data_IF_542338256171
#
_entry.id   IF_542338256171
#
_cell.length_a   1.000
_cell.length_b   1.000
_cell.length_c   1.000
_cell.angle_alpha   90.00
_cell.angle_beta   90.00
_cell.angle_gamma   90.00
#
_symmetry.space_group_name_H-M   'P 1'
#
loop_
_entity.id
_entity.type
_entity.pdbx_description
1 polymer ?
#
# COMPACT_ATOMS: atom_id res chain seq x y z
N UNK A 1 -9.32 -42.04 11.59
CA UNK A 1 -9.77 -40.04 12.55
C UNK A 1 -9.39 -39.68 11.70
N UNK A 2 -9.95 -38.51 10.59
CA UNK A 2 -9.92 -37.58 9.97
C UNK A 2 -8.94 -36.20 10.75
N UNK A 3 -7.68 -35.78 9.85
CA UNK A 3 -7.04 -35.12 10.70
C UNK A 3 -8.18 -33.93 10.51
N UNK A 4 -8.46 -32.69 11.35
CA UNK A 4 -9.18 -31.16 11.37
C UNK A 4 -8.73 -30.77 9.98
N UNK A 5 -9.86 -30.52 9.66
CA UNK A 5 -9.17 -29.73 8.13
C UNK A 5 -9.47 -28.47 8.12
N UNK A 6 -7.75 -28.88 7.43
CA UNK A 6 -7.26 -27.28 7.25
C UNK A 6 -7.78 -26.48 6.11
N UNK A 7 -8.85 -25.67 6.93
CA UNK A 7 -9.25 -24.71 6.50
C UNK A 7 -9.09 -23.93 5.29
N UNK A 8 -8.70 -23.86 4.32
CA UNK A 8 -8.03 -23.16 3.17
C UNK A 8 -8.47 -21.79 2.93
N UNK A 9 -7.40 -20.96 3.89
CA UNK A 9 -7.31 -19.32 3.51
C UNK A 9 -7.34 -19.32 2.07
N UNK A 10 -8.29 -17.80 1.44
CA UNK A 10 -8.43 -17.40 -0.22
C UNK A 10 -8.32 -16.27 0.47
N UNK A 11 -7.62 -15.74 -0.59
CA UNK A 11 -7.09 -14.40 -1.06
C UNK A 11 -7.95 -13.86 -2.21
N UNK A 12 -8.03 -12.23 -1.18
CA UNK A 12 -8.63 -11.29 -2.23
C UNK A 12 -8.64 -9.93 -2.33
N UNK A 13 -9.22 -9.12 -3.27
CA UNK A 13 -9.12 -8.46 -3.20
C UNK A 13 -10.27 -7.28 -3.18
N UNK A 14 -10.40 -5.57 -2.69
CA UNK A 14 -11.79 -5.14 -2.12
C UNK A 14 -12.21 -4.58 -3.63
N UNK A 15 -13.54 -4.73 -4.02
CA UNK A 15 -14.42 -4.24 -4.96
C UNK A 15 -13.92 -2.97 -5.54
N UNK A 16 -13.81 -2.41 -4.93
CA UNK A 16 -13.65 -0.77 -4.45
C UNK A 16 -12.34 -0.49 -5.98
N UNK A 17 -11.31 -1.34 -6.01
CA UNK A 17 -10.26 -0.96 -7.08
C UNK A 17 -10.33 -0.72 -8.48
N UNK A 18 -12.15 -0.99 -8.67
CA UNK A 18 -12.67 -0.85 -9.96
C UNK A 18 -13.08 0.44 -10.02
N UNK A 19 -13.04 1.13 -9.05
CA UNK A 19 -14.38 2.31 -8.84
C UNK A 19 -13.54 4.03 -8.38
N UNK A 20 -12.51 3.22 -7.56
CA UNK A 20 -11.69 4.10 -6.56
C UNK A 20 -10.29 4.64 -7.47
N UNK A 21 -10.04 5.80 -7.43
CA UNK A 21 -8.77 6.29 -8.08
C UNK A 21 -8.32 6.35 -8.97
N UNK A 22 -9.24 6.37 -9.93
CA UNK A 22 -8.53 6.91 -11.11
C UNK A 22 -8.09 7.74 -11.93
N UNK A 23 -6.52 7.60 -11.88
CA UNK A 23 -5.91 8.79 -11.90
C UNK A 23 -6.23 9.32 -13.61
N UNK A 24 -6.45 10.93 -13.87
CA UNK A 24 -6.94 11.44 -14.95
C UNK A 24 -5.42 12.52 -15.40
N UNK A 25 -4.77 11.87 -16.06
CA UNK A 25 -3.27 12.84 -16.23
C UNK A 25 -3.75 14.39 -17.22
N UNK A 26 -3.96 14.27 -17.70
CA UNK A 26 -4.36 15.42 -18.06
C UNK A 26 -5.00 16.92 -17.53
N UNK A 27 -5.73 16.37 -16.53
CA UNK A 27 -6.33 16.75 -15.13
C UNK A 27 -5.75 16.81 -14.19
N UNK A 28 -4.31 16.11 -13.96
CA UNK A 28 -3.66 15.74 -12.59
C UNK A 28 -4.93 15.38 -11.38
N UNK A 29 -5.78 14.69 -12.00
CA UNK A 29 -6.73 14.45 -10.64
C UNK A 29 -7.05 13.24 -10.43
N UNK A 30 -7.19 12.45 -9.08
CA UNK A 30 -8.06 11.35 -9.13
C UNK A 30 -9.59 11.73 -8.89
N UNK A 31 -10.36 10.60 -9.74
CA UNK A 31 -11.70 10.78 -9.45
C UNK A 31 -12.26 9.05 -8.79
N UNK A 32 -13.36 9.40 -8.37
CA UNK A 32 -14.35 7.94 -8.18
C UNK A 32 -14.78 7.43 -9.67
N UNK A 33 -15.05 6.55 -10.17
CA UNK A 33 -16.44 6.18 -11.26
C UNK A 33 -16.85 5.12 -11.25
N UNK A 34 -18.25 5.52 -11.26
CA UNK A 34 -19.55 4.27 -11.06
C UNK A 34 -19.93 4.58 -12.57
N UNK A 35 -19.74 5.79 -13.18
CA UNK A 35 -20.78 5.92 -14.28
C UNK A 35 -20.82 7.34 -14.89
N UNK A 36 -21.14 7.97 -16.14
CA UNK A 36 -21.00 9.13 -16.32
C UNK A 36 -21.79 9.89 -15.51
N UNK A 37 -23.33 9.91 -15.09
CA UNK A 37 -23.70 10.51 -14.30
C UNK A 37 -23.34 11.34 -12.91
N UNK A 38 -22.27 10.42 -12.18
CA UNK A 38 -22.38 10.43 -11.09
C UNK A 38 -20.49 11.49 -11.58
N UNK A 39 -19.87 10.88 -12.43
CA UNK A 39 -18.97 11.79 -12.73
C UNK A 39 -19.14 13.33 -13.14
N UNK A 40 -20.07 12.91 -13.60
CA UNK A 40 -20.64 14.73 -14.00
C UNK A 40 -21.13 15.53 -12.89
N UNK A 41 -21.82 14.89 -11.83
CA UNK A 41 -22.40 15.53 -10.97
C UNK A 41 -21.21 15.18 -9.51
N UNK A 42 -20.44 14.77 -9.89
CA UNK A 42 -19.25 14.87 -8.34
C UNK A 42 -18.17 15.80 -8.91
N UNK A 43 -17.54 15.83 -10.20
CA UNK A 43 -16.75 15.93 -11.18
C UNK A 43 -16.43 17.10 -12.03
N UNK A 44 -17.59 17.12 -12.50
CA UNK A 44 -17.90 17.95 -13.67
C UNK A 44 -17.93 19.42 -13.32
N UNK A 45 -17.80 19.96 -12.13
CA UNK A 45 -17.07 21.66 -11.76
C UNK A 45 -15.99 21.29 -11.67
N UNK A 46 -15.31 20.20 -11.25
CA UNK A 46 -13.80 20.26 -11.08
C UNK A 46 -13.10 20.42 -12.41
N UNK A 47 -13.76 19.22 -13.04
CA UNK A 47 -13.27 18.93 -14.52
C UNK A 47 -13.21 20.30 -15.61
N UNK A 48 -14.33 20.80 -15.55
CA UNK A 48 -14.83 22.38 -16.14
C UNK A 48 -13.48 23.10 -15.68
N UNK A 49 -13.19 23.50 -14.70
CA UNK A 49 -12.24 24.29 -14.14
C UNK A 49 -11.03 23.69 -14.22
N UNK A 50 -10.45 22.53 -14.33
CA UNK A 50 -9.07 22.37 -15.09
C UNK A 50 -9.56 22.05 -16.62
N UNK A 51 -10.41 22.83 -17.52
CA UNK A 51 -9.97 22.86 -19.02
C UNK A 51 -11.05 21.99 -19.41
N UNK A 52 -11.73 20.88 -19.17
CA UNK A 52 -12.16 20.25 -19.80
C UNK A 52 -13.66 21.14 -20.24
N UNK A 53 -13.64 21.42 -20.82
CA UNK A 53 -14.87 22.62 -21.59
C UNK A 53 -15.45 22.04 -22.63
N UNK A 54 -15.25 21.40 -23.38
CA UNK A 54 -16.11 20.98 -24.30
C UNK A 54 -16.65 19.37 -24.78
N UNK A 55 -17.60 19.42 -25.05
CA UNK A 55 -18.54 17.39 -25.31
C UNK A 55 -16.84 16.69 -25.46
N UNK A 56 -15.99 17.41 -26.91
CA UNK A 56 -15.04 16.33 -26.68
C UNK A 56 -14.37 16.09 -25.51
N UNK A 57 -13.67 16.87 -24.72
CA UNK A 57 -12.85 16.67 -23.76
C UNK A 57 -13.53 15.55 -22.99
N UNK A 58 -14.44 15.91 -22.70
CA UNK A 58 -15.67 14.84 -21.28
C UNK A 58 -15.72 13.66 -22.33
N UNK A 59 -15.74 13.32 -23.25
CA UNK A 59 -15.69 12.26 -24.03
C UNK A 59 -14.44 11.74 -23.75
N UNK A 60 -12.76 12.14 -24.27
CA UNK A 60 -12.12 11.83 -23.86
C UNK A 60 -12.09 11.55 -22.80
N UNK A 61 -12.24 11.93 -21.51
CA UNK A 61 -12.62 11.83 -20.22
C UNK A 61 -13.23 10.28 -20.27
N UNK A 62 -14.28 10.01 -20.40
CA UNK A 62 -15.37 8.65 -20.54
C UNK A 62 -14.42 7.81 -20.82
N UNK A 63 -13.71 8.06 -22.27
CA UNK A 63 -13.13 6.81 -23.07
C UNK A 63 -11.91 6.69 -22.02
N UNK A 64 -11.51 7.22 -21.45
CA UNK A 64 -9.98 7.16 -20.65
C UNK A 64 -10.67 6.10 -19.27
N UNK A 65 -11.45 6.39 -18.65
CA UNK A 65 -11.78 5.69 -17.10
C UNK A 65 -12.33 4.59 -17.62
N UNK A 66 -13.61 4.31 -18.78
CA UNK A 66 -13.74 3.00 -19.06
C UNK A 66 -12.70 2.32 -19.71
N UNK A 67 -11.72 2.74 -20.24
CA UNK A 67 -10.50 2.19 -20.51
C UNK A 67 -9.94 1.14 -19.44
N UNK A 68 -9.44 2.48 -18.48
CA UNK A 68 -8.74 1.88 -16.99
C UNK A 68 -9.87 0.62 -16.35
N UNK A 69 -11.16 1.04 -16.28
CA UNK A 69 -12.08 0.20 -15.51
C UNK A 69 -12.19 -0.94 -16.28
N UNK A 70 -12.15 -1.25 -17.64
CA UNK A 70 -12.23 -2.13 -18.50
C UNK A 70 -10.61 -3.19 -18.31
N UNK A 71 -9.16 -2.71 -18.03
CA UNK A 71 -8.29 -3.40 -17.93
C UNK A 71 -7.90 -3.77 -16.28
N UNK A 72 -8.40 -2.87 -15.43
CA UNK A 72 -8.84 -3.18 -13.94
C UNK A 72 -9.38 -4.24 -13.60
N UNK A 73 -10.68 -4.36 -14.71
CA UNK A 73 -11.38 -6.15 -14.14
C UNK A 73 -10.86 -7.25 -15.06
N UNK A 74 -10.03 -6.88 -16.18
CA UNK A 74 -9.01 -7.81 -16.90
C UNK A 74 -7.91 -8.61 -16.21
N UNK A 75 -6.99 -7.48 -15.25
CA UNK A 75 -5.55 -7.58 -14.58
C UNK A 75 -5.68 -9.38 -14.23
N UNK A 76 -6.95 -10.06 -13.62
CA UNK A 76 -6.14 -10.80 -13.17
C UNK A 76 -5.90 -12.03 -13.69
N UNK A 77 -7.30 -11.81 -15.18
CA UNK A 77 -7.47 -13.06 -15.50
C UNK A 77 -5.89 -12.58 -16.58
N UNK A 78 -5.71 -11.96 -17.41
CA UNK A 78 -4.57 -11.52 -17.88
C UNK A 78 -3.25 -12.05 -17.63
N UNK A 79 -3.11 -11.79 -16.32
CA UNK A 79 -2.24 -12.55 -15.64
C UNK A 79 -1.75 -13.93 -15.00
N UNK A 80 -3.05 -14.69 -14.79
CA UNK A 80 -3.02 -15.85 -15.30
C UNK A 80 -2.54 -16.50 -16.50
N UNK A 81 -2.92 -15.75 -17.46
CA UNK A 81 -2.69 -16.58 -19.10
C UNK A 81 -1.27 -15.58 -18.77
N UNK A 82 -0.85 -15.53 -18.31
CA UNK A 82 0.95 -14.83 -18.89
C UNK A 82 1.60 -15.47 -18.02
N UNK A 83 1.22 -16.11 -16.83
CA UNK A 83 2.02 -16.88 -15.61
C UNK A 83 1.68 -18.03 -16.39
N UNK A 84 0.62 -18.88 -17.20
CA UNK A 84 0.62 -19.79 -17.50
C UNK A 84 1.38 -20.14 -18.97
N UNK A 85 1.64 -19.27 -19.52
CA UNK A 85 2.39 -18.69 -20.74
C UNK A 85 4.32 -18.79 -20.08
N UNK A 86 4.55 -18.51 -19.27
CA UNK A 86 5.65 -17.91 -18.62
C UNK A 86 5.77 -19.68 -18.27
N UNK A 87 5.02 -20.02 -17.30
CA UNK A 87 5.35 -21.72 -16.62
C UNK A 87 5.86 -22.60 -17.61
N UNK A 88 5.34 -22.76 -19.27
CA UNK A 88 4.85 -23.57 -19.96
C UNK A 88 6.50 -23.65 -21.20
N UNK A 89 6.65 -22.07 -21.48
CA UNK A 89 7.48 -21.48 -22.43
C UNK A 89 8.83 -21.04 -21.96
N UNK A 90 9.28 -20.50 -21.10
CA UNK A 90 10.15 -19.62 -20.62
C UNK A 90 11.32 -20.56 -19.99
N UNK A 91 12.79 -20.93 -20.00
CA UNK A 91 13.71 -21.68 -19.78
C UNK A 91 14.42 -20.92 -18.91
N UNK A 92 14.34 -21.21 -17.59
CA UNK A 92 15.47 -20.23 -16.46
C UNK A 92 16.65 -20.47 -16.91
N UNK A 93 17.48 -19.27 -16.57
CA UNK A 93 18.94 -19.46 -16.91
C UNK A 93 19.78 -19.35 -15.75
N UNK A 94 19.09 -19.82 -14.33
CA UNK A 94 19.68 -19.92 -13.15
C UNK A 94 18.74 -20.27 -12.06
N UNK A 95 18.36 -21.99 -12.81
CA UNK A 95 17.31 -22.61 -12.21
C UNK A 95 17.40 -22.61 -10.24
N UNK A 96 18.82 -22.21 -9.81
CA UNK A 96 18.95 -22.07 -8.73
C UNK A 96 17.99 -21.40 -7.43
N UNK A 97 17.60 -20.14 -8.55
CA UNK A 97 17.10 -18.66 -7.39
C UNK A 97 15.56 -19.56 -7.38
N UNK A 98 15.18 -20.00 -7.51
CA UNK A 98 13.56 -20.25 -7.88
C UNK A 98 13.63 -21.80 -6.45
N UNK A 99 14.54 -21.56 -5.66
CA UNK A 99 14.42 -21.63 -4.19
C UNK A 99 14.68 -20.91 -3.15
N UNK A 100 14.66 -20.47 -1.91
CA UNK A 100 15.57 -19.89 -0.93
C UNK A 100 16.20 -20.63 -0.54
N UNK A 101 17.37 -20.46 -0.49
CA UNK A 101 18.39 -21.47 0.24
C UNK A 101 19.13 -20.16 1.11
N UNK A 102 19.17 -21.17 2.38
CA UNK A 102 20.17 -19.96 3.31
C UNK A 102 21.38 -19.46 2.88
N UNK A 103 22.20 -20.18 2.25
CA UNK A 103 23.39 -19.38 0.91
C UNK A 103 23.18 -18.23 0.57
N UNK A 104 22.05 -17.75 0.25
CA UNK A 104 21.66 -17.03 -0.85
C UNK A 104 21.80 -15.69 0.52
N UNK A 105 21.38 -15.60 2.06
CA UNK A 105 21.17 -14.85 2.73
C UNK A 105 22.43 -14.34 3.66
N UNK A 106 22.30 -12.79 4.13
CA UNK A 106 23.94 -12.82 4.27
C UNK A 106 23.92 -13.37 5.75
N UNK A 107 25.03 -13.51 6.17
CA UNK A 107 25.01 -14.25 7.87
C UNK A 107 24.57 -12.76 8.91
N UNK A 108 24.59 -11.83 8.76
CA UNK A 108 23.98 -10.45 9.49
C UNK A 108 22.92 -10.92 9.82
N UNK A 109 22.19 -11.09 8.85
CA UNK A 109 20.93 -10.65 8.34
C UNK A 109 20.11 -12.55 9.43
N UNK A 110 21.09 -13.84 9.01
CA UNK A 110 20.43 -14.99 9.65
C UNK A 110 20.76 -14.48 11.26
N UNK A 111 21.87 -13.75 11.47
CA UNK A 111 22.04 -13.76 12.96
C UNK A 111 21.33 -12.33 13.54
N UNK A 112 19.96 -11.86 12.74
CA UNK A 112 18.99 -10.88 13.42
C UNK A 112 18.09 -11.94 13.38
N UNK A 113 17.70 -12.33 12.57
CA UNK A 113 16.63 -13.70 12.49
C UNK A 113 16.58 -14.41 13.51
N UNK A 114 18.21 -14.66 13.36
CA UNK A 114 18.24 -15.78 15.22
C UNK A 114 17.88 -14.96 16.62
N UNK A 115 18.58 -13.80 16.56
CA UNK A 115 18.22 -13.24 17.66
C UNK A 115 16.70 -12.85 18.55
N UNK A 116 15.92 -13.20 16.86
CA UNK A 116 14.17 -12.62 17.05
C UNK A 116 13.75 -13.89 17.38
N UNK A 117 14.31 -15.05 17.08
CA UNK A 117 13.71 -16.74 17.86
C UNK A 117 14.21 -17.06 19.40
N UNK A 118 14.99 -15.66 20.01
CA UNK A 118 15.32 -16.27 21.67
C UNK A 118 14.18 -15.68 22.48
N UNK A 119 14.37 -16.30 23.25
CA UNK A 119 13.65 -16.41 24.74
C UNK A 119 14.34 -14.75 25.34
N UNK A 120 13.13 -13.44 24.97
CA UNK A 120 13.56 -12.74 25.46
C UNK A 120 14.01 -11.51 24.66
N UNK A 121 13.48 -12.04 23.04
CA UNK A 121 13.89 -10.36 21.62
C UNK A 121 12.76 -9.88 22.36
N UNK A 122 13.84 -8.54 22.04
CA UNK A 122 13.34 -7.29 21.96
C UNK A 122 13.61 -6.72 21.05
N UNK A 123 12.79 -4.99 20.83
CA UNK A 123 13.14 -4.26 19.85
C UNK A 123 14.99 -3.51 20.68
N UNK A 124 15.12 -2.97 21.34
CA UNK A 124 16.52 -2.73 21.62
C UNK A 124 17.49 -3.29 21.37
N UNK A 125 17.79 -5.05 21.47
CA UNK A 125 18.05 -6.04 21.16
C UNK A 125 18.59 -5.94 19.43
N UNK A 126 17.22 -5.92 18.71
CA UNK A 126 17.28 -6.34 17.41
C UNK A 126 18.08 -5.06 16.83
N UNK A 127 17.94 -3.93 17.32
CA UNK A 127 18.35 -2.33 16.95
C UNK A 127 20.12 -2.55 16.53
N UNK A 128 20.82 -3.90 18.20
CA UNK A 128 22.06 -4.16 17.38
C UNK A 128 22.70 -4.71 16.68
N UNK A 129 21.65 -5.47 15.98
CA UNK A 129 22.06 -6.41 15.17
C UNK A 129 21.96 -5.60 13.11
N UNK A 130 20.70 -4.65 13.09
CA UNK A 130 20.35 -3.72 12.03
C UNK A 130 21.07 -2.38 12.46
N UNK A 131 21.24 -1.88 11.06
CA UNK A 131 21.13 -0.40 10.94
C UNK A 131 20.34 0.33 11.11
N UNK A 132 19.75 1.27 11.93
CA UNK A 132 18.84 2.13 11.93
C UNK A 132 18.82 3.36 11.17
N UNK A 133 18.28 3.75 10.10
CA UNK A 133 18.27 4.96 9.05
C UNK A 133 17.75 6.02 9.89
N UNK A 134 16.38 5.73 10.67
CA UNK A 134 15.86 7.09 11.38
C UNK A 134 15.08 6.23 12.20
N UNK A 135 15.22 6.42 13.27
CA UNK A 135 14.80 6.40 15.03
C UNK A 135 13.15 6.85 14.82
N UNK A 136 12.68 7.83 14.48
CA UNK A 136 11.69 8.75 14.68
C UNK A 136 10.90 7.97 13.69
N UNK A 137 11.44 7.95 12.41
CA UNK A 137 10.65 7.31 10.76
C UNK A 137 10.56 5.52 10.82
N UNK A 138 10.96 5.24 11.62
CA UNK A 138 11.10 3.56 12.08
C UNK A 138 11.99 2.98 10.34
N UNK A 139 12.89 3.76 10.10
CA UNK A 139 13.32 2.89 8.52
C UNK A 139 14.42 2.38 9.21
N UNK A 140 14.87 1.12 8.65
CA UNK A 140 16.09 0.40 8.74
C UNK A 140 16.76 -0.54 7.51
N UNK A 141 18.10 -0.52 7.69
CA UNK A 141 18.58 -0.95 6.55
C UNK A 141 19.12 -2.25 7.35
N UNK A 142 19.16 -3.40 6.23
CA UNK A 142 19.11 -4.65 6.76
C UNK A 142 19.64 -5.53 5.36
N UNK A 143 20.84 -6.33 5.95
CA UNK A 143 21.35 -6.62 5.02
C UNK A 143 21.09 -8.17 4.46
N UNK A 144 20.75 -8.10 3.60
CA UNK A 144 19.35 -9.26 3.07
C UNK A 144 20.62 -10.05 2.80
N UNK A 145 20.64 -10.04 1.22
CA UNK A 145 21.37 -11.15 0.79
C UNK A 145 22.66 -11.15 0.31
N UNK A 146 23.59 -12.03 -0.13
CA UNK A 146 24.74 -12.53 -0.61
C UNK A 146 25.08 -11.48 -1.86
N UNK A 147 26.60 -11.30 -2.58
CA UNK A 147 26.88 -10.67 -3.61
C UNK A 147 26.63 -11.14 -4.64
N UNK A 148 26.44 -12.65 -4.46
CA UNK A 148 26.48 -14.21 -5.50
C UNK A 148 25.25 -13.71 -5.93
N UNK A 149 24.02 -14.35 -5.14
CA UNK A 149 22.66 -14.55 -5.07
C UNK A 149 22.39 -13.37 -5.57
N UNK A 150 22.67 -11.99 -5.30
CA UNK A 150 22.36 -10.78 -5.88
C UNK A 150 22.77 -10.82 -7.33
N UNK A 151 23.37 -11.05 -7.73
CA UNK A 151 24.85 -11.32 -9.30
C UNK A 151 23.28 -12.46 -9.96
N UNK A 152 23.42 -13.79 -9.36
CA UNK A 152 22.56 -15.00 -10.42
C UNK A 152 21.01 -14.36 -10.36
N UNK A 153 20.32 -13.41 -9.67
CA UNK A 153 19.08 -13.34 -9.52
C UNK A 153 19.43 -12.28 -10.63
N UNK A 154 20.18 -11.26 -10.86
CA UNK A 154 20.27 -9.92 -11.53
C UNK A 154 20.38 -10.69 -13.00
N UNK A 155 21.17 -11.80 -13.23
CA UNK A 155 21.58 -12.46 -14.64
C UNK A 155 19.85 -13.24 -15.19
N UNK A 156 19.41 -13.69 -14.00
CA UNK A 156 17.87 -14.10 -14.37
C UNK A 156 16.41 -13.84 -14.29
N UNK A 157 17.17 -12.42 -13.91
CA UNK A 157 15.95 -11.11 -14.53
C UNK A 157 16.50 -10.49 -15.91
N UNK A 158 17.48 -10.50 -15.86
CA UNK A 158 17.82 -9.50 -17.34
C UNK A 158 17.42 -10.74 -18.62
N UNK A 159 17.73 -12.14 -18.14
CA UNK A 159 17.54 -13.38 -19.17
C UNK A 159 16.12 -13.22 -19.83
N UNK A 160 14.93 -13.26 -18.30
CA UNK A 160 13.92 -12.99 -18.16
C UNK A 160 13.37 -11.75 -19.35
N UNK A 161 13.92 -10.53 -19.10
CA UNK A 161 13.86 -9.10 -19.84
C UNK A 161 13.78 -9.51 -21.13
N UNK A 162 14.89 -10.11 -21.46
CA UNK A 162 15.18 -10.31 -22.95
C UNK A 162 14.37 -11.08 -24.05
N UNK A 163 13.76 -12.32 -23.05
CA UNK A 163 13.05 -12.95 -23.44
C UNK A 163 11.91 -12.48 -24.30
N UNK A 164 11.08 -13.42 -25.53
CA UNK A 164 9.68 -13.02 -25.88
C UNK A 164 8.47 -13.21 -25.01
N UNK A 165 8.96 -13.29 -23.64
CA UNK A 165 7.94 -13.85 -23.07
C UNK A 165 7.32 -12.75 -22.12
N UNK A 166 5.33 -12.92 -22.69
CA UNK A 166 5.10 -11.82 -21.75
C UNK A 166 5.11 -11.41 -20.44
N UNK A 167 5.05 -9.80 -20.30
CA UNK A 167 5.48 -9.24 -19.39
C UNK A 167 3.89 -8.33 -19.21
N UNK A 168 3.84 -8.60 -17.15
CA UNK A 168 3.05 -7.48 -16.48
C UNK A 168 3.72 -6.46 -16.19
N UNK A 169 2.94 -5.10 -16.07
CA UNK A 169 3.97 -4.02 -15.26
C UNK A 169 4.14 -4.13 -13.88
N UNK A 170 5.11 -4.24 -13.07
CA UNK A 170 5.71 -4.10 -12.10
C UNK A 170 4.14 -3.95 -10.93
N UNK A 171 3.91 -2.12 -11.31
CA UNK A 171 3.55 -1.46 -10.88
C UNK A 171 2.81 -0.19 -11.61
N UNK A 172 1.60 0.41 -11.07
CA UNK A 172 1.31 1.93 -11.74
C UNK A 172 1.85 2.79 -12.12
N UNK A 173 3.33 2.85 -11.79
CA UNK A 173 4.74 4.24 -11.83
C UNK A 173 5.31 3.80 -12.37
N UNK A 174 5.77 2.46 -12.53
CA UNK A 174 6.96 2.17 -13.35
C UNK A 174 6.70 1.41 -14.27
N UNK A 175 7.19 1.34 -15.74
CA UNK A 175 7.39 0.82 -16.95
C UNK A 175 8.06 -0.37 -17.45
N UNK A 176 9.10 -0.71 -16.35
CA UNK A 176 10.35 -1.56 -16.66
C UNK A 176 10.26 -2.33 -15.28
N UNK A 177 10.67 -3.85 -15.68
CA UNK A 177 10.62 -4.35 -13.82
C UNK A 177 9.63 -5.96 -14.33
N UNK A 178 9.98 -6.50 -13.26
CA UNK A 178 9.46 -8.28 -13.51
C UNK A 178 8.51 -8.15 -12.46
N UNK A 179 7.83 -9.24 -12.72
CA UNK A 179 6.73 -9.80 -11.13
C UNK A 179 7.12 -11.01 -11.15
N UNK A 180 7.42 -11.23 -9.95
CA UNK A 180 8.01 -12.58 -9.51
C UNK A 180 6.92 -13.56 -9.29
N UNK A 181 5.27 -13.14 -9.43
CA UNK A 181 4.49 -13.95 -9.17
C UNK A 181 4.60 -14.28 -10.57
N UNK A 182 4.39 -13.76 -11.51
CA UNK A 182 4.54 -14.45 -12.52
C UNK A 182 5.58 -15.50 -13.68
N UNK A 183 6.59 -14.78 -12.88
CA UNK A 183 7.64 -15.88 -13.27
C UNK A 183 8.21 -16.74 -12.40
N UNK A 184 7.01 -17.02 -11.36
CA UNK A 184 7.39 -18.10 -10.63
C UNK A 184 7.80 -18.50 -9.32
N UNK A 185 8.49 -17.26 -8.66
CA UNK A 185 9.31 -17.19 -7.46
C UNK A 185 8.34 -16.84 -6.76
N UNK A 186 7.59 -16.20 -6.40
CA UNK A 186 6.61 -15.95 -4.94
C UNK A 186 6.87 -17.47 -4.13
N UNK A 187 6.32 -18.07 -4.43
CA UNK A 187 5.96 -19.96 -3.75
C UNK A 187 7.48 -20.40 -3.45
N UNK A 188 8.47 -20.34 -3.98
CA UNK A 188 9.63 -20.99 -3.72
C UNK A 188 10.58 -20.15 -3.13
N UNK A 189 10.53 -18.75 -3.12
CA UNK A 189 11.33 -17.91 -2.93
C UNK A 189 10.82 -16.94 -1.82
N UNK A 190 10.11 -16.20 -2.52
CA UNK A 190 9.33 -14.90 -1.73
C UNK A 190 9.12 -15.32 -0.50
N UNK A 191 7.84 -16.25 -0.45
CA UNK A 191 6.92 -16.74 0.58
C UNK A 191 7.93 -16.95 2.07
N UNK A 192 9.01 -18.41 1.44
CA UNK A 192 9.64 -18.46 2.98
C UNK A 192 10.57 -17.52 3.21
N UNK A 193 10.80 -16.32 2.41
CA UNK A 193 11.61 -15.39 2.72
C UNK A 193 10.36 -14.66 4.17
N UNK A 194 9.26 -14.09 3.79
CA UNK A 194 8.83 -13.67 4.32
C UNK A 194 8.56 -14.12 5.70
N UNK A 195 7.48 -15.35 5.38
CA UNK A 195 7.11 -16.03 6.63
C UNK A 195 8.57 -16.40 7.67
N UNK A 196 9.80 -16.98 7.01
CA UNK A 196 10.70 -17.37 8.37
C UNK A 196 11.51 -16.15 8.65
N UNK A 197 11.93 -14.88 7.74
CA UNK A 197 13.45 -14.21 8.01
C UNK A 197 12.15 -12.63 8.09
N UNK A 198 11.64 -12.29 7.19
CA UNK A 198 11.21 -10.97 7.66
C UNK A 198 10.03 -10.53 8.38
N UNK A 199 9.49 -11.70 8.84
CA UNK A 199 8.14 -11.65 9.60
C UNK A 199 8.35 -11.52 11.41
N UNK A 200 9.41 -11.72 11.87
CA UNK A 200 10.16 -12.42 12.86
C UNK A 200 11.03 -10.78 13.07
N UNK A 201 11.46 -10.54 12.55
CA UNK A 201 11.88 -8.78 12.13
C UNK A 201 10.85 -7.88 12.53
N UNK A 202 9.68 -7.49 11.57
CA UNK A 202 8.92 -6.93 11.64
C UNK A 202 7.97 -7.33 12.87
N UNK A 203 7.88 -7.96 13.55
CA UNK A 203 7.08 -8.50 14.51
C UNK A 203 7.63 -7.24 15.85
N UNK A 204 8.35 -7.33 15.47
CA UNK A 204 9.54 -6.13 16.56
C UNK A 204 9.78 -4.67 16.22
N UNK A 205 9.88 -5.27 15.06
CA UNK A 205 9.86 -3.74 14.42
C UNK A 205 8.59 -2.83 13.61
N UNK A 206 7.74 -3.27 13.97
CA UNK A 206 6.34 -2.95 13.03
C UNK A 206 5.12 -3.35 13.98
N UNK A 207 5.07 -3.59 15.02
CA UNK A 207 3.95 -4.31 16.09
C UNK A 207 2.58 -3.73 16.02
N UNK A 208 2.90 -2.16 15.73
CA UNK A 208 1.33 -1.48 15.73
C UNK A 208 1.12 -1.45 14.06
N UNK A 209 1.46 -1.84 13.53
CA UNK A 209 0.72 -1.94 11.83
C UNK A 209 0.96 -4.01 11.51
N UNK A 210 0.95 -4.53 11.98
CA UNK A 210 0.87 -5.90 12.09
C UNK A 210 1.88 -7.04 11.25
N UNK A 211 3.07 -6.26 11.79
CA UNK A 211 4.38 -6.30 11.36
C UNK A 211 4.62 -7.91 11.63
N UNK A 212 3.94 -9.03 12.57
CA UNK A 212 3.68 -9.84 13.32
C UNK A 212 2.93 -11.02 12.88
N UNK A 213 2.48 -10.64 11.17
CA UNK A 213 0.82 -10.92 10.78
C UNK A 213 1.32 -11.12 9.21
N UNK A 214 2.37 -11.12 9.15
CA UNK A 214 2.37 -10.56 7.19
C UNK A 214 1.98 -11.82 6.20
N UNK A 215 0.38 -12.16 6.32
CA UNK A 215 0.29 -13.27 5.47
C UNK A 215 -0.31 -13.20 4.27
N UNK A 216 0.18 -12.12 3.61
CA UNK A 216 0.11 -11.33 1.95
C UNK A 216 1.36 -10.69 1.52
N UNK A 217 1.85 -11.11 0.27
CA UNK A 217 2.86 -10.10 -0.42
C UNK A 217 2.73 -9.96 -1.55
N UNK A 218 3.13 -8.90 -2.38
CA UNK A 218 3.17 -8.61 -3.53
C UNK A 218 4.90 -8.49 -3.86
N UNK A 219 5.33 -9.12 -4.60
CA UNK A 219 6.72 -8.87 -4.67
C UNK A 219 7.02 -8.71 -6.63
N UNK A 220 8.14 -7.84 -6.54
CA UNK A 220 8.12 -7.06 -7.75
C UNK A 220 9.88 -6.72 -8.12
N UNK A 221 10.39 -6.56 -9.61
CA UNK A 221 11.62 -6.34 -9.46
C UNK A 221 11.27 -4.82 -9.99
N UNK A 222 11.87 -3.70 -10.19
CA UNK A 222 11.52 -2.54 -11.04
C UNK A 222 13.07 -2.06 -11.29
N UNK A 223 13.68 -1.28 -12.57
CA UNK A 223 14.64 -1.45 -13.77
C UNK A 223 14.49 0.10 -14.13
N UNK A 224 15.42 0.74 -13.27
CA UNK A 224 15.83 2.15 -13.63
C UNK A 224 17.10 2.36 -14.80
N UNK A 225 17.18 2.89 -15.76
CA UNK A 225 18.17 3.10 -16.80
C UNK A 225 17.71 4.33 -17.72
N UNK A 226 18.91 4.69 -18.14
CA UNK A 226 19.09 5.75 -19.31
C UNK A 226 17.85 5.77 -20.14
N UNK A 227 17.06 6.46 -20.76
CA UNK A 227 16.18 6.48 -21.72
C UNK A 227 14.82 5.68 -21.22
N UNK A 228 14.72 5.44 -20.05
CA UNK A 228 13.42 4.43 -19.44
C UNK A 228 12.98 4.89 -18.44
N UNK A 229 12.83 4.74 -17.64
CA UNK A 229 12.35 5.25 -15.72
C UNK A 229 13.84 5.66 -14.92
N UNK A 230 13.42 7.43 -14.88
CA UNK A 230 14.58 7.56 -14.50
C UNK A 230 14.48 7.39 -12.62
N UNK A 231 13.19 8.11 -12.39
CA UNK A 231 12.81 8.17 -10.98
C UNK A 231 11.60 7.85 -10.54
N UNK A 232 11.14 7.74 -9.27
CA UNK A 232 9.36 7.30 -8.76
C UNK A 232 8.93 8.30 -8.45
N UNK A 233 8.08 9.60 -8.31
CA UNK A 233 7.76 10.52 -7.66
C UNK A 233 6.91 10.30 -6.24
N UNK A 234 7.02 11.40 -5.25
CA UNK A 234 6.72 10.98 -4.31
C UNK A 234 5.26 10.19 -4.00
N UNK A 235 5.17 9.16 -3.35
CA UNK A 235 3.83 7.99 -3.11
C UNK A 235 3.94 7.32 -1.59
N UNK A 236 3.46 6.31 -1.14
CA UNK A 236 3.36 5.36 -0.38
C UNK A 236 2.96 3.92 -1.31
N UNK A 237 3.03 2.89 -0.52
CA UNK A 237 3.10 1.51 -0.75
C UNK A 237 1.68 1.38 -0.53
N UNK A 238 1.25 -0.29 -1.36
CA UNK A 238 0.11 -0.81 -0.97
C UNK A 238 0.58 -1.98 0.43
N UNK A 239 1.32 -1.84 1.46
CA UNK A 239 1.65 -2.85 2.25
C UNK A 239 1.46 -2.02 3.65
N UNK A 240 1.60 -3.10 4.65
CA UNK A 240 1.99 -2.65 5.69
C UNK A 240 3.42 -2.24 6.11
N UNK A 241 4.44 -3.33 5.69
CA UNK A 241 5.67 -3.07 5.68
C UNK A 241 6.21 -3.15 4.36
N UNK A 242 7.27 -3.07 3.57
CA UNK A 242 7.98 -2.78 2.39
C UNK A 242 9.74 -3.21 2.57
N UNK A 243 9.90 -3.82 1.99
CA UNK A 243 11.35 -4.24 1.70
C UNK A 243 11.22 -3.83 0.40
N UNK A 244 12.68 -2.64 0.31
CA UNK A 244 13.30 -2.29 -1.51
C UNK A 244 14.77 -2.63 -0.93
N UNK A 245 15.06 -3.77 -2.16
CA UNK A 245 16.58 -4.39 -1.82
C UNK A 245 17.33 -4.27 -3.14
N UNK A 246 18.37 -3.41 -3.19
CA UNK A 246 19.25 -3.26 -4.19
C UNK A 246 20.09 -4.16 -4.84
N UNK A 247 19.51 -4.62 -5.72
CA UNK A 247 20.43 -5.97 -6.91
C UNK A 247 21.58 -5.68 -7.13
N UNK A 248 21.74 -4.40 -8.05
CA UNK A 248 22.74 -4.11 -8.54
C UNK A 248 22.12 -3.32 -9.59
N UNK A 249 23.14 -2.73 -10.77
CA UNK A 249 24.25 -2.68 -10.66
C UNK A 249 24.98 -1.20 -11.45
N UNK A 250 25.64 -1.24 -12.04
CA UNK A 250 26.55 0.18 -11.94
C UNK A 250 26.00 1.41 -12.30
N UNK A 251 25.83 1.77 -11.24
CA UNK A 251 24.72 3.46 -11.51
C UNK A 251 25.28 4.17 -10.24
N UNK A 252 25.03 5.98 -10.66
CA UNK A 252 24.99 7.17 -9.45
C UNK A 252 24.20 7.61 -9.45
N UNK A 253 23.91 8.05 -8.31
CA UNK A 253 22.63 9.08 -7.65
C UNK A 253 21.43 7.56 -7.15
N UNK A 254 20.55 8.06 -7.69
CA UNK A 254 19.08 7.17 -7.23
C UNK A 254 19.04 7.18 -5.93
N UNK A 255 19.04 7.54 -4.84
CA UNK A 255 18.69 7.36 -3.44
C UNK A 255 17.24 7.70 -3.10
N UNK A 256 17.14 6.59 -2.54
CA UNK A 256 15.68 6.77 -1.54
C UNK A 256 15.23 7.96 -0.93
N UNK A 257 14.22 8.62 -0.88
CA UNK A 257 13.85 9.92 -0.32
C UNK A 257 12.49 9.82 0.56
N UNK A 258 12.55 9.70 1.72
CA UNK A 258 11.39 9.58 3.03
C UNK A 258 11.02 10.71 3.32
N UNK A 259 10.18 11.23 3.18
CA UNK A 259 9.45 12.17 4.18
C UNK A 259 8.53 11.73 5.40
N UNK A 260 7.16 12.37 5.35
CA UNK A 260 6.60 12.02 6.80
C UNK A 260 5.37 11.38 6.43
N UNK A 261 4.67 11.04 7.39
CA UNK A 261 3.09 10.01 6.64
C UNK A 261 2.28 11.08 6.39
N UNK A 262 1.35 10.75 5.35
CA UNK A 262 0.20 11.40 4.36
C UNK A 262 -0.58 12.52 5.54
N UNK A 263 -0.70 11.82 6.62
CA UNK A 263 -1.39 12.65 7.97
C UNK A 263 -0.82 13.65 8.44
N UNK A 264 0.64 13.87 8.20
CA UNK A 264 1.29 15.11 8.77
C UNK A 264 1.74 15.80 7.21
N UNK A 265 1.31 17.20 6.77
CA UNK A 265 1.45 18.04 6.00
C UNK A 265 2.46 19.21 7.06
N UNK A 266 3.49 19.68 6.70
CA UNK A 266 3.93 21.02 7.45
C UNK A 266 4.80 21.45 6.46
N UNK A 267 4.78 22.70 6.07
CA UNK A 267 5.18 23.44 4.98
C UNK A 267 6.60 23.36 4.76
N UNK A 268 7.03 22.74 5.55
CA UNK A 268 8.76 22.13 5.83
C UNK A 268 9.14 20.50 6.36
N UNK A 269 8.53 19.92 5.34
CA UNK A 269 8.77 18.22 5.64
C UNK A 269 10.61 18.29 4.98
N UNK A 270 11.03 17.86 6.62
CA UNK A 270 12.22 16.90 6.21
C UNK A 270 12.05 15.77 5.62
N UNK A 271 13.36 15.45 4.32
CA UNK A 271 13.35 14.30 3.89
C UNK A 271 14.79 13.80 4.22
N UNK A 272 14.42 12.17 4.70
CA UNK A 272 16.06 11.80 4.79
C UNK A 272 15.92 11.01 3.02
N UNK A 273 17.31 11.36 2.70
CA UNK A 273 17.71 10.83 1.30
C UNK A 273 18.67 9.23 2.14
N UNK A 274 18.29 8.56 1.44
CA UNK A 274 19.19 7.02 1.92
C UNK A 274 19.69 6.43 0.64
N UNK A 275 20.76 6.43 0.47
CA UNK A 275 21.48 5.88 -0.93
C UNK A 275 21.50 4.01 -0.64
N UNK A 276 21.37 3.61 -1.76
CA UNK A 276 21.24 2.27 -2.37
C UNK A 276 22.47 1.64 -1.54
N UNK A 277 22.54 0.65 -1.33
CA UNK A 277 23.82 -0.72 -1.30
C UNK A 277 23.31 -2.16 -1.65
N UNK A 278 24.02 -2.61 -2.61
CA UNK A 278 23.62 -3.57 -2.97
C UNK A 278 23.50 -4.87 -2.21
N UNK A 279 22.84 -5.59 -2.30
CA UNK A 279 22.76 -6.62 -1.20
C UNK A 279 21.52 -6.62 -0.05
N UNK A 280 21.61 -4.93 -0.20
CA UNK A 280 20.63 -4.70 1.12
C UNK A 280 19.85 -4.26 1.19
N UNK A 281 18.82 -4.21 2.03
CA UNK A 281 17.09 -4.06 1.86
C UNK A 281 17.18 -2.52 2.85
N UNK A 282 16.45 -1.41 2.55
CA UNK A 282 15.76 -0.56 3.44
C UNK A 282 14.42 -1.19 3.74
N UNK A 283 13.95 -1.60 5.16
CA UNK A 283 12.94 -1.73 5.48
C UNK A 283 12.30 -0.58 6.13
N UNK A 284 10.69 -0.33 5.45
CA UNK A 284 9.75 0.81 6.30
C UNK A 284 8.66 0.45 6.47
N UNK A 285 7.78 0.93 7.31
CA UNK A 285 6.05 1.21 7.23
C UNK A 285 5.81 1.55 5.43
N UNK A 286 4.55 1.09 5.19
CA UNK A 286 4.50 1.41 4.11
C UNK A 286 3.53 2.65 3.52
N UNK A 287 2.41 2.96 4.75
CA UNK A 287 1.72 4.22 4.81
C UNK A 287 3.27 5.30 4.84
N UNK A 288 4.20 4.84 4.78
CA UNK A 288 5.23 6.21 4.64
C UNK A 288 5.26 6.80 3.46
N UNK A 289 5.46 8.19 3.07
CA UNK A 289 6.11 8.83 2.07
C UNK A 289 7.57 8.96 1.51
N UNK A 290 7.44 8.09 0.66
CA UNK A 290 8.58 8.44 -0.51
C UNK A 290 8.99 7.75 -1.75
N UNK A 291 10.07 8.45 -2.53
CA UNK A 291 10.19 8.41 -3.32
C UNK A 291 11.59 7.95 -3.66
N UNK A 292 11.86 7.37 -5.11
CA UNK A 292 13.35 7.76 -5.64
C UNK A 292 13.85 9.18 -6.81
N UNK A 293 14.90 9.57 -6.43
CA UNK A 293 15.98 10.47 -6.62
C UNK A 293 16.15 9.97 -8.63
N UNK A 294 16.09 10.99 -9.18
CA UNK A 294 16.69 10.62 -10.64
C UNK A 294 17.86 9.70 -10.57
N UNK A 295 18.47 8.80 -11.04
CA UNK A 295 19.48 8.40 -11.98
C UNK A 295 20.06 9.27 -12.64
N UNK A 296 21.59 9.60 -12.38
CA UNK A 296 22.27 10.33 -13.48
C UNK A 296 23.42 9.23 -14.11
N UNK A 297 23.50 8.08 -13.99
CA UNK A 297 24.44 7.39 -15.45
C UNK A 297 23.85 5.66 -14.68
N UNK A 298 24.45 5.19 -15.52
CA UNK A 298 24.16 3.56 -15.67
C UNK A 298 22.85 3.13 -15.48
N UNK A 299 22.36 1.71 -14.64
CA UNK A 299 21.05 1.30 -14.46
C UNK A 299 20.65 0.50 -13.09
N UNK A 300 19.65 0.65 -12.70
CA UNK A 300 19.77 -0.15 -10.92
C UNK A 300 18.08 -1.15 -11.12
N UNK A 301 18.58 -2.10 -10.19
CA UNK A 301 17.68 -2.99 -10.12
C UNK A 301 17.41 -3.24 -8.88
N UNK A 302 15.92 -2.95 -8.29
CA UNK A 302 15.69 -3.13 -6.88
C UNK A 302 14.41 -4.51 -6.67
N UNK A 303 14.70 -5.27 -5.77
CA UNK A 303 13.56 -6.18 -5.68
C UNK A 303 12.58 -5.59 -4.11
N UNK A 304 11.44 -5.00 -4.30
CA UNK A 304 10.46 -4.77 -3.49
C UNK A 304 9.47 -5.63 -3.47
N UNK A 305 9.33 -5.64 -2.12
CA UNK A 305 8.19 -6.54 -1.31
C UNK A 305 7.35 -5.99 -0.77
N UNK A 306 6.09 -5.45 -1.05
CA UNK A 306 5.06 -5.35 -0.51
C UNK A 306 4.62 -5.87 0.29
N UNK A 307 4.44 -6.05 1.72
CA UNK A 307 3.90 -7.33 2.83
C UNK A 307 2.66 -7.04 3.58
N UNK A 308 1.63 -7.49 3.93
CA UNK A 308 0.27 -7.28 3.95
C UNK A 308 0.16 -8.12 5.21
N UNK A 309 -0.62 -7.56 6.21
CA UNK A 309 -1.85 -8.68 7.17
C UNK A 309 -3.17 -8.59 6.45
N UNK A 310 -3.69 -9.25 6.39
CA UNK A 310 -4.59 -9.33 6.49
C UNK A 310 -5.90 -9.01 7.65
N UNK A 311 -5.30 -9.34 9.01
CA UNK A 311 -5.85 -9.13 10.20
C UNK A 311 -6.30 -7.17 10.24
N UNK A 312 -5.44 -6.36 9.43
CA UNK A 312 -5.43 -4.48 9.24
C UNK A 312 -6.90 -4.60 8.30
N UNK A 313 -6.28 -5.63 7.42
CA UNK A 313 -6.74 -4.86 5.62
C UNK A 313 -8.36 -5.26 5.95
N UNK A 314 -8.55 -6.91 6.78
CA UNK A 314 -10.22 -7.35 6.54
C UNK A 314 -11.00 -6.41 7.39
N UNK A 315 -10.73 -5.45 8.24
CA UNK A 315 -10.98 -3.85 8.88
C UNK A 315 -11.75 -2.71 7.90
N UNK A 316 -10.70 -2.46 7.40
CA UNK A 316 -10.69 -1.38 6.24
C UNK A 316 -9.98 -1.39 5.04
N UNK A 317 -10.19 -1.37 4.21
CA UNK A 317 -9.51 -0.99 2.76
C UNK A 317 -8.66 -0.04 2.79
N UNK A 318 -7.18 0.21 2.85
CA UNK A 318 -6.10 1.41 2.53
C UNK A 318 -7.02 2.31 1.61
N UNK A 319 -7.27 1.87 0.45
CA UNK A 319 -7.73 2.22 -0.93
C UNK A 319 -8.95 2.97 -0.43
N UNK A 320 -10.29 2.91 -0.11
CA UNK A 320 -11.85 3.69 0.19
C UNK A 320 -11.79 3.93 1.21
N UNK A 321 -10.87 3.42 2.57
CA UNK A 321 -11.28 3.26 3.84
C UNK A 321 -12.62 3.28 4.33
N UNK A 322 -12.65 2.01 3.81
CA UNK A 322 -14.43 1.10 4.18
C UNK A 322 -14.29 -0.30 4.26
N UNK A 323 -15.18 -0.44 5.08
CA UNK A 323 -15.07 -1.96 5.41
C UNK A 323 -14.68 -3.05 3.97
N UNK A 324 -14.18 -3.61 3.26
CA UNK A 324 -13.55 -4.50 2.22
C UNK A 324 -14.57 -5.36 1.40
N UNK A 325 -15.30 -4.69 0.40
CA UNK A 325 -16.18 -5.70 -0.74
C UNK A 325 -15.01 -6.89 -1.12
N UNK A 326 -15.58 -7.97 -0.59
CA UNK A 326 -14.29 -8.78 -1.25
C UNK A 326 -14.70 -9.65 -2.68
N UNK A 327 -13.62 -9.22 -3.61
CA UNK A 327 -13.52 -10.08 -5.06
C UNK A 327 -12.11 -10.97 -5.15
N UNK A 328 -12.39 -12.39 -5.79
CA UNK A 328 -11.78 -13.26 -5.87
C UNK A 328 -10.44 -12.46 -6.69
N UNK A 329 -9.21 -13.15 -6.65
CA UNK A 329 -8.03 -13.04 -6.95
C UNK A 329 -7.13 -13.77 -7.07
N UNK A 330 -6.07 -13.68 -7.48
CA UNK A 330 -5.20 -15.16 -7.78
C UNK A 330 -3.94 -14.74 -6.49
N UNK A 331 -3.07 -15.47 -6.05
CA UNK A 331 -2.17 -15.68 -5.21
C UNK A 331 -2.41 -15.27 -3.89
N UNK A 332 -1.56 -14.50 -3.23
CA UNK A 332 -1.90 -13.49 -1.96
C UNK A 332 -2.53 -12.45 -2.61
N UNK A 333 -3.37 -12.10 -3.88
CA UNK A 333 -4.43 -10.62 -3.65
C UNK A 333 -3.75 -9.78 -3.50
N UNK A 334 -4.29 -8.74 -3.12
CA UNK A 334 -3.99 -7.40 -2.18
C UNK A 334 -4.26 -7.94 -0.63
N UNK A 335 -3.79 -8.98 -0.24
CA UNK A 335 -4.03 -8.87 1.38
C UNK A 335 -5.12 -9.24 2.11
N UNK A 336 -6.45 -9.39 1.49
CA UNK A 336 -7.60 -9.49 2.43
C UNK A 336 -7.60 -10.95 2.08
N UNK A 337 -8.25 -11.85 2.96
CA UNK A 337 -8.21 -12.92 3.40
C UNK A 337 -10.02 -13.31 3.80
N UNK A 338 -10.59 -14.82 3.45
CA UNK A 338 -11.88 -15.02 4.16
C UNK A 338 -11.06 -16.66 4.50
N UNK A 339 -11.68 -17.13 5.10
CA UNK A 339 -11.46 -18.39 5.81
C UNK A 339 -12.66 -19.93 4.96
N UNK A 340 -12.34 -20.60 3.92
CA UNK A 340 -12.97 -21.70 4.08
C UNK A 340 -14.72 -22.09 4.22
N UNK A 341 -15.47 -21.68 4.05
CA UNK A 341 -17.16 -22.46 4.73
C UNK A 341 -17.58 -20.45 5.58
N UNK A 342 -17.03 -19.39 5.84
CA UNK A 342 -17.35 -18.26 6.32
C UNK A 342 -18.79 -17.67 5.25
N UNK A 343 -19.53 -17.58 6.18
CA UNK A 343 -20.39 -16.71 4.72
C UNK A 343 -20.40 -15.83 4.63
N UNK A 344 -20.52 -15.00 3.38
CA UNK A 344 -20.37 -14.03 2.26
C UNK A 344 -20.99 -13.00 3.53
N UNK A 345 -20.68 -12.37 4.21
CA UNK A 345 -21.85 -11.38 4.74
C UNK A 345 -21.88 -9.76 3.77
N UNK A 346 -23.18 -10.24 2.76
CA UNK A 346 -23.35 -9.01 2.24
C UNK A 346 -23.66 -8.08 3.51
N UNK A 347 -23.24 -6.60 3.33
CA UNK A 347 -23.47 -5.29 4.16
C UNK A 347 -24.77 -5.50 4.05
N UNK A 348 -25.69 -5.31 4.86
CA UNK A 348 -27.08 -4.48 4.35
C UNK A 348 -27.03 -3.32 3.85
N UNK A 349 -27.46 -2.86 2.70
CA UNK A 349 -27.85 -1.38 1.79
C UNK A 349 -27.94 -0.45 3.40
N UNK A 350 -27.11 0.41 2.78
CA UNK A 350 -27.09 1.32 3.99
C UNK A 350 -28.43 2.52 3.05
N UNK A 351 -29.51 2.31 3.51
CA UNK A 351 -30.48 3.59 3.11
C UNK A 351 -30.22 4.20 4.19
N UNK A 352 -30.17 5.94 3.78
CA UNK A 352 -29.69 6.62 4.11
C UNK A 352 -31.15 6.79 4.79
N UNK A 353 -31.18 8.00 5.99
CA UNK A 353 -32.96 8.66 6.50
C UNK A 353 -33.74 8.92 5.33
N UNK A 354 -35.02 7.92 5.10
CA UNK A 354 -35.94 8.56 4.53
C UNK A 354 -36.69 9.84 5.19
N UNK A 355 -36.53 10.95 4.90
CA UNK A 355 -37.43 12.26 5.31
C UNK A 355 -38.60 11.13 4.94
N UNK A 356 -40.05 10.75 6.46
CA UNK A 356 -41.20 10.42 6.35
C UNK A 356 -41.65 11.51 6.80
N UNK A 357 -42.62 12.20 5.32
CA UNK A 357 -43.51 13.49 5.16
C UNK A 357 -45.13 12.79 5.26
N UNK A 358 -45.72 13.50 6.57
CA UNK A 358 -47.03 13.30 7.03
C UNK A 358 -47.81 13.01 8.55
N UNK A 359 -49.11 13.36 8.30
CA UNK A 359 -49.45 14.56 8.00
C UNK A 359 -50.05 15.20 9.84
N UNK A 360 -50.36 16.68 9.59
CA UNK A 360 -50.63 17.68 10.10
C UNK A 360 -52.08 17.46 10.52
N UNK A 361 -52.64 16.80 11.39
CA UNK A 361 -54.12 17.11 12.55
C UNK A 361 -54.17 16.56 13.44
N UNK A 362 -54.52 16.54 14.61
CA UNK A 362 -55.29 17.94 15.25
C UNK A 362 -55.59 16.87 17.13
N UNK A 363 -55.97 18.05 17.65
CA UNK A 363 -56.45 17.97 18.88
C UNK A 363 -56.00 17.54 20.29
N UNK A 364 -55.52 18.67 21.20
CA UNK A 364 -56.22 18.63 22.72
C UNK A 364 -56.36 17.29 23.73
N UNK A 365 -55.82 17.16 24.64
CA UNK A 365 -56.35 16.77 26.04
C UNK A 365 -55.16 15.84 27.29
N UNK A 366 -54.98 17.67 28.29
CA UNK A 366 -54.79 16.62 29.29
C UNK A 366 -54.06 16.26 30.28
N UNK A 367 -53.28 16.44 31.12
CA UNK A 367 -53.36 15.91 32.62
C UNK A 367 -52.04 15.05 33.32
N UNK A 368 -50.95 15.49 34.07
CA UNK A 368 -50.73 15.15 35.32
C UNK A 368 -50.18 13.36 35.70
N UNK A 369 -49.27 13.72 36.12
CA UNK A 369 -48.74 13.37 37.67
C UNK A 369 -46.87 13.47 37.57
N UNK A 370 -46.19 14.44 37.36
CA UNK A 370 -46.10 14.83 39.27
C UNK A 370 -45.27 13.25 40.26
N UNK A 371 -44.38 14.11 41.11
CA UNK A 371 -43.38 13.20 42.14
C UNK A 371 -41.95 12.71 41.74
N UNK A 372 -40.70 12.45 42.25
CA UNK A 372 -40.14 13.64 43.72
C UNK A 372 -38.64 13.35 43.35
N UNK A 373 -38.06 14.35 43.72
CA UNK A 373 -36.59 13.98 44.04
C UNK A 373 -36.75 13.73 45.92
N UNK A 374 -35.28 13.39 45.73
CA UNK A 374 -34.80 13.62 46.94
C UNK A 374 -32.80 14.02 46.97
N UNK A 375 -32.73 14.66 47.68
CA UNK A 375 -30.75 15.15 47.42
C UNK A 375 -30.05 14.69 48.56
N UNK A 376 -28.89 15.45 48.77
CA UNK A 376 -27.73 14.67 48.84
C UNK A 376 -26.76 14.61 49.99
N UNK A 377 -25.78 13.61 49.95
CA UNK A 377 -24.55 14.23 50.64
C UNK A 377 -23.37 13.03 50.40
N UNK A 378 -22.35 13.11 49.94
CA UNK A 378 -21.00 13.91 50.44
C UNK A 378 -19.77 12.24 50.24
N UNK A 379 -18.28 12.39 49.51
CA UNK A 379 -17.84 13.59 49.52
C UNK A 379 -16.25 13.44 48.71
N UNK A 380 -15.93 14.05 47.75
CA UNK A 380 -14.62 14.35 47.73
C UNK A 380 -13.11 13.95 47.50
N UNK A 381 -12.51 14.57 46.67
CA UNK A 381 -11.02 14.45 46.51
C UNK A 381 -10.58 13.46 45.17
N UNK A 382 -10.32 13.63 44.23
CA UNK A 382 -9.31 14.50 43.72
C UNK A 382 -9.47 15.67 42.32
N UNK A 383 -9.20 16.87 42.53
CA UNK A 383 -8.62 17.99 41.28
C UNK A 383 -7.49 17.65 40.98
N UNK A 384 -6.97 17.56 39.94
CA UNK A 384 -6.56 18.89 39.04
C UNK A 384 -5.86 18.82 38.30
N UNK A 385 -6.04 19.14 36.57
CA UNK A 385 -5.83 20.48 36.32
C UNK A 385 -6.68 19.91 34.45
N UNK A 386 -7.63 21.21 33.97
CA UNK A 386 -7.89 21.89 33.11
C UNK A 386 -8.01 23.15 33.29
N UNK A 387 -7.27 24.03 32.54
CA UNK A 387 -7.33 25.38 32.29
C UNK A 387 -7.09 25.63 31.10
N UNK A 388 -7.87 25.74 29.67
CA UNK A 388 -9.16 26.56 29.28
C UNK A 388 -7.14 28.29 28.18
N UNK A 389 -7.23 27.82 27.17
CA UNK A 389 -8.65 28.95 26.48
C UNK A 389 -8.01 30.36 26.70
N UNK A 390 -7.95 31.64 25.95
CA UNK A 390 -8.51 31.69 24.21
C UNK A 390 -8.02 32.88 24.10
N UNK A 391 -7.63 33.13 22.39
CA UNK A 391 -8.18 34.28 21.96
C UNK A 391 -8.69 34.12 20.72
N UNK A 392 -9.82 34.67 20.23
CA UNK A 392 -10.38 34.83 19.18
C UNK A 392 -10.65 36.53 18.41
N UNK A 393 -11.09 37.17 17.24
CA UNK A 393 -11.62 35.87 16.17
C UNK A 393 -10.78 37.16 14.43
N UNK A 394 -11.15 36.35 14.25
CA UNK A 394 -11.60 37.27 12.61
C UNK A 394 -11.47 35.98 11.58
N UNK A 395 -13.12 35.83 11.47
CA UNK A 395 -14.07 35.06 10.14
C UNK A 395 -13.15 35.35 8.95
N UNK A 396 -13.08 34.18 7.94
CA UNK A 396 -13.46 33.96 6.77
C UNK A 396 -14.29 32.64 6.38
N UNK A 397 -15.59 32.58 5.87
CA UNK A 397 -16.17 31.49 5.65
C UNK A 397 -15.71 30.75 4.40
N UNK A 398 -14.78 29.28 4.78
CA UNK A 398 -14.13 28.71 3.73
C UNK A 398 -14.74 27.07 3.98
N UNK A 399 -16.25 27.31 3.88
CA UNK A 399 -16.71 25.30 3.68
C UNK A 399 -16.09 24.76 2.15
N UNK A 400 -15.63 24.95 1.52
CA UNK A 400 -15.55 24.38 0.42
C UNK A 400 -13.97 24.58 -0.56
N UNK A 401 -13.12 24.09 0.63
CA UNK A 401 -11.38 23.94 -0.03
C UNK A 401 -10.79 23.01 0.22
N UNK A 402 -11.11 21.79 0.89
CA UNK A 402 -10.55 20.75 1.73
C UNK A 402 -11.04 19.03 1.07
N UNK A 403 -11.68 19.08 -0.08
CA UNK A 403 -11.52 17.61 -0.45
C UNK A 403 -10.56 17.39 -1.76
N UNK A 404 -9.94 18.10 -1.79
CA UNK A 404 -8.86 17.49 -3.25
C UNK A 404 -7.34 16.73 -2.73
N UNK A 405 -6.94 16.65 -1.82
CA UNK A 405 -5.78 16.22 -1.66
C UNK A 405 -5.63 14.45 -1.11
N UNK A 406 -7.29 13.88 -1.26
CA UNK A 406 -7.85 12.73 -1.09
C UNK A 406 -7.56 11.24 -1.72
N UNK A 407 -6.23 11.18 -2.88
CA UNK A 407 -5.81 10.09 -3.49
C UNK A 407 -5.47 9.19 -2.91
N UNK A 408 -5.42 8.06 -2.66
CA UNK A 408 -4.68 6.73 -2.05
C UNK A 408 -3.38 6.48 -2.61
N UNK A 409 -3.24 7.23 -4.28
CA UNK A 409 -2.41 6.69 -5.43
C UNK A 409 -2.33 7.57 -5.80
N UNK A 410 -0.99 8.75 -5.99
CA UNK A 410 -1.27 9.86 -6.45
C UNK A 410 0.30 10.64 -6.49
N UNK A 411 0.81 10.87 -7.30
CA UNK A 411 1.64 11.78 -7.45
C UNK A 411 1.89 13.31 -6.31
N UNK A 412 2.82 13.57 -5.57
CA UNK A 412 3.45 14.65 -5.05
C UNK A 412 4.09 15.23 -5.73
N UNK A 413 4.22 16.48 -6.27
CA UNK A 413 5.06 16.85 -6.72
C UNK A 413 6.44 17.06 -6.45
N UNK A 414 7.34 16.88 -7.90
CA UNK A 414 8.76 17.13 -6.97
C UNK A 414 9.32 18.59 -5.95
N UNK A 415 10.23 18.24 -5.24
CA UNK A 415 10.23 19.43 -4.31
C UNK A 415 11.55 20.07 -4.70
N UNK A 416 11.83 19.49 -5.86
CA UNK A 416 13.56 19.90 -6.98
C UNK A 416 13.06 22.09 -7.46
N UNK A 417 11.59 22.21 -7.55
CA UNK A 417 11.31 23.37 -8.41
C UNK A 417 11.45 24.74 -7.12
N UNK A 418 12.26 24.49 -5.57
CA UNK A 418 11.73 25.49 -4.59
C UNK A 418 13.50 25.28 -4.26
N UNK A 419 14.03 25.96 -4.89
CA UNK A 419 15.35 26.62 -4.60
C UNK A 419 15.91 27.60 -5.27
#
# INVERSE_FOLDING_TARGET
>A
MASPGVVRRRFFRCACYCSENFFLPRYQLHVRYHGEQQLLRDYGPVLKSLGCVSPEDFQQVLSELNKEVHRRKQLVQQASERKAIIARSYQPLRPQVYGLQEAFLAPEFLAAVQYCGTPGADLPGLLRHIETLSGEKRIFRLPIFTQDFCQMLLEELEHFEQSDMPKGRPNTMNNHGVLLHELGLDEPLVTPLRERYLEPLSALLYPDCGGGRLDSHRAFVVKYAMNEDLDLSLHHDNAEVTLNVSLGKDFSEGSLYFGDFRQVQGANMKYLEVPHLQGRGVLHRGGQLHGALPLESGERWNLIIWMRASTVRNQLCPMCGRPPELLEDEGYGDGFTRDEGEPTVIPPFWAGPEAQTGPVMGSLGDTNNQEDAPSPKEATLRKESETLMACSPNGWDNKTRLSNLWAPWGVSRNPIDLA
#
